data_IF_442716678842
#
_entry.id   IF_442716678842
#
_cell.length_a   1.000
_cell.length_b   1.000
_cell.length_c   1.000
_cell.angle_alpha   90.00
_cell.angle_beta   90.00
_cell.angle_gamma   90.00
#
_symmetry.space_group_name_H-M   'P 1'
#
loop_
_entity.id
_entity.type
_entity.pdbx_description
1 polymer ?
#
# COMPACT_ATOMS: atom_id res chain seq x y z
N UNK A 1 -19.04 -6.64 -10.08
CA UNK A 1 -18.56 -7.01 -8.36
C UNK A 1 -17.30 -6.00 -8.22
N UNK A 2 -17.79 -4.80 -7.49
CA UNK A 2 -16.28 -3.85 -7.93
C UNK A 2 -15.25 -4.51 -6.32
N UNK A 3 -14.16 -4.21 -7.10
CA UNK A 3 -12.69 -4.43 -6.41
C UNK A 3 -12.41 -3.53 -5.33
N UNK A 4 -13.49 -3.68 -4.10
CA UNK A 4 -12.94 -3.05 -3.07
C UNK A 4 -11.25 -3.17 -2.61
N UNK A 5 -10.83 -2.37 -3.15
CA UNK A 5 -9.11 -2.43 -2.77
C UNK A 5 -9.09 -2.68 -1.32
N UNK A 6 -8.82 -3.73 -1.03
CA UNK A 6 -8.59 -4.43 0.00
C UNK A 6 -7.32 -4.41 0.27
N UNK A 7 -7.41 -4.09 1.80
CA UNK A 7 -5.45 -3.13 2.25
C UNK A 7 -5.13 -4.65 2.15
N UNK A 8 -3.39 -4.68 2.08
CA UNK A 8 -2.88 -5.75 1.82
C UNK A 8 -2.72 -6.21 3.00
N UNK A 9 -3.01 -7.67 3.00
CA UNK A 9 -3.14 -8.54 3.99
C UNK A 9 -2.08 -8.58 5.12
N UNK A 10 -1.13 -8.04 4.60
CA UNK A 10 0.42 -7.45 5.59
C UNK A 10 0.35 -6.43 6.13
N UNK A 11 -0.17 -5.40 5.35
CA UNK A 11 -0.56 -4.21 6.11
C UNK A 11 -2.00 -4.50 7.46
N UNK A 12 -2.73 -5.06 7.09
CA UNK A 12 -3.33 -5.54 8.08
C UNK A 12 -3.00 -6.12 9.09
N UNK A 13 -2.45 -7.18 8.88
CA UNK A 13 -1.33 -8.17 10.39
C UNK A 13 -0.90 -6.94 11.00
N UNK A 14 0.06 -5.86 10.30
CA UNK A 14 1.04 -5.29 11.22
C UNK A 14 0.14 -4.36 12.30
N UNK A 15 -1.11 -3.83 11.76
CA UNK A 15 -1.82 -2.92 11.86
C UNK A 15 -2.46 -3.75 13.42
N UNK A 16 -2.98 -4.99 13.06
CA UNK A 16 -3.29 -6.01 14.13
C UNK A 16 -2.93 -5.87 15.50
N UNK A 17 -1.01 -5.79 14.90
CA UNK A 17 -0.32 -6.21 15.91
C UNK A 17 0.30 -5.08 16.74
N UNK A 18 0.34 -3.70 15.82
CA UNK A 18 0.24 -2.54 16.94
C UNK A 18 -0.68 -2.46 17.79
N UNK A 19 -2.04 -2.53 17.37
CA UNK A 19 -3.28 -2.33 18.57
C UNK A 19 -3.12 -3.28 19.69
N UNK A 20 -1.93 -4.35 19.99
CA UNK A 20 -1.46 -5.09 21.03
C UNK A 20 -0.69 -4.26 21.75
N UNK A 21 0.44 -3.19 21.62
CA UNK A 21 1.39 -2.80 21.78
C UNK A 21 0.95 -1.92 22.31
N UNK A 22 1.75 -1.52 24.00
CA UNK A 22 0.96 0.01 24.72
C UNK A 22 1.80 0.98 23.43
N UNK A 23 1.36 2.48 23.84
CA UNK A 23 1.64 3.44 22.96
C UNK A 23 3.24 3.78 23.14
N UNK A 24 4.20 4.07 22.06
CA UNK A 24 5.32 4.62 22.77
C UNK A 24 6.58 3.52 23.23
N UNK A 25 6.01 2.44 23.64
CA UNK A 25 6.84 0.93 23.22
C UNK A 25 7.67 1.08 22.54
N UNK A 26 9.10 0.12 23.12
CA UNK A 26 9.93 -0.13 21.90
C UNK A 26 9.61 -0.85 20.61
N UNK A 27 8.17 -1.77 21.34
CA UNK A 27 7.55 -2.66 20.13
C UNK A 27 6.66 -1.50 19.33
N UNK A 28 6.19 -0.94 20.14
CA UNK A 28 5.04 -0.53 19.03
C UNK A 28 5.71 1.10 18.40
N UNK A 29 6.88 1.49 18.67
CA UNK A 29 7.35 2.44 17.46
C UNK A 29 8.40 1.47 16.30
N UNK A 30 8.58 0.23 17.00
CA UNK A 30 9.31 -0.97 15.86
C UNK A 30 8.13 -0.67 14.72
N UNK A 31 7.08 -1.16 15.09
CA UNK A 31 6.20 -1.99 14.25
C UNK A 31 5.58 -0.84 13.46
N UNK A 32 5.80 0.92 13.90
CA UNK A 32 4.96 1.81 13.42
C UNK A 32 6.61 1.89 12.15
N UNK A 33 7.29 2.29 12.68
CA UNK A 33 8.31 2.19 11.58
C UNK A 33 7.76 1.00 10.40
N UNK A 34 7.82 0.10 10.60
CA UNK A 34 7.64 -1.31 10.17
C UNK A 34 6.07 -0.84 8.83
N UNK A 35 4.88 -0.68 9.92
CA UNK A 35 4.16 -0.16 8.65
C UNK A 35 4.35 1.02 8.21
N UNK A 36 4.90 2.04 8.10
CA UNK A 36 5.21 3.42 7.01
C UNK A 36 5.92 3.08 6.08
N UNK A 37 7.23 1.70 6.01
CA UNK A 37 7.64 1.18 5.06
C UNK A 37 6.84 0.48 4.61
N UNK A 38 5.75 0.06 4.96
CA UNK A 38 5.01 -0.99 3.91
C UNK A 38 4.49 -0.31 3.24
N UNK A 39 3.36 0.85 3.76
CA UNK A 39 1.87 1.53 3.25
C UNK A 39 2.97 2.71 2.21
N UNK A 40 4.71 2.90 2.23
CA UNK A 40 4.97 3.80 1.57
C UNK A 40 5.51 2.72 -0.28
N UNK A 41 5.84 1.67 0.07
CA UNK A 41 6.25 0.57 -0.65
C UNK A 41 4.44 0.54 -1.91
N UNK A 42 3.83 0.21 -1.12
CA UNK A 42 1.83 -0.19 -1.60
C UNK A 42 1.58 0.94 -2.17
N UNK A 43 2.15 2.42 -1.70
CA UNK A 43 1.45 3.56 -2.38
C UNK A 43 2.14 3.62 -3.75
N UNK A 44 3.32 3.30 -3.57
CA UNK A 44 4.54 3.79 -4.93
C UNK A 44 4.26 2.79 -6.08
N UNK A 45 3.81 1.13 -5.77
CA UNK A 45 3.42 0.28 -6.49
C UNK A 45 2.13 0.86 -7.52
N UNK A 46 1.41 0.99 -6.72
CA UNK A 46 -0.03 1.73 -7.09
C UNK A 46 0.25 2.96 -7.90
N UNK A 47 0.84 4.11 -7.40
CA UNK A 47 1.51 4.99 -8.72
C UNK A 47 1.98 4.49 -9.50
N UNK A 48 2.94 3.74 -10.03
CA UNK A 48 3.50 2.66 -10.72
C UNK A 48 2.35 2.57 -11.70
N UNK A 49 1.82 1.47 -11.13
CA UNK A 49 0.71 0.83 -12.48
C UNK A 49 -0.46 1.54 -13.28
N UNK A 50 -0.65 2.86 -12.36
CA UNK A 50 -1.77 3.81 -13.25
C UNK A 50 -1.11 4.45 -13.65
N UNK A 51 0.29 4.99 -13.64
CA UNK A 51 1.16 5.27 -14.70
C UNK A 51 1.54 4.84 -16.01
N UNK A 52 1.29 3.36 -15.52
CA UNK A 52 1.52 2.48 -16.91
C UNK A 52 0.09 1.87 -17.63
N UNK A 53 -0.96 2.05 -17.19
CA UNK A 53 -2.34 2.62 -17.32
C UNK A 53 -2.83 3.33 -18.55
N UNK A 54 -1.96 4.42 -17.62
CA UNK A 54 -2.31 5.93 -18.44
C UNK A 54 -1.31 6.10 -19.97
N UNK A 55 -0.66 5.35 -19.74
CA UNK A 55 0.56 4.79 -20.59
C UNK A 55 -0.08 4.29 -22.02
N UNK A 56 -0.49 3.07 -21.54
CA UNK A 56 -1.28 1.99 -22.44
C UNK A 56 -2.30 2.72 -23.02
N UNK A 57 -2.73 3.25 -22.37
CA UNK A 57 -4.33 3.94 -22.63
C UNK A 57 -4.25 5.22 -23.89
N UNK A 58 -2.88 5.85 -23.74
CA UNK A 58 -2.57 7.19 -24.55
C UNK A 58 -1.96 6.08 -26.13
N UNK A 59 -1.08 5.14 -25.85
CA UNK A 59 -0.65 4.74 -27.09
C UNK A 59 -2.05 3.77 -27.51
N UNK A 60 -2.56 3.41 -27.01
CA UNK A 60 -4.02 2.78 -28.23
C UNK A 60 -4.66 3.99 -28.58
N UNK A 61 -4.87 4.88 -28.13
CA UNK A 61 -5.53 5.80 -28.75
C UNK A 61 -4.82 6.54 -30.31
N UNK A 62 -3.50 6.34 -30.04
CA UNK A 62 -2.47 6.95 -30.83
C UNK A 62 -2.35 5.69 -32.12
N UNK A 63 -2.77 4.85 -32.14
CA UNK A 63 -2.40 3.50 -32.53
C UNK A 63 -3.82 3.57 -33.51
N UNK A 64 -5.01 4.30 -33.64
CA UNK A 64 -6.29 4.22 -34.06
C UNK A 64 -6.35 5.36 -34.74
#
# INVERSE_FOLDING_TARGET
MENKQSVPKDILKIQKKLCKFKKDSRNYKKYMKILSKHIKNYNMKQRVNSNIKTIETIKNFSKK
#
